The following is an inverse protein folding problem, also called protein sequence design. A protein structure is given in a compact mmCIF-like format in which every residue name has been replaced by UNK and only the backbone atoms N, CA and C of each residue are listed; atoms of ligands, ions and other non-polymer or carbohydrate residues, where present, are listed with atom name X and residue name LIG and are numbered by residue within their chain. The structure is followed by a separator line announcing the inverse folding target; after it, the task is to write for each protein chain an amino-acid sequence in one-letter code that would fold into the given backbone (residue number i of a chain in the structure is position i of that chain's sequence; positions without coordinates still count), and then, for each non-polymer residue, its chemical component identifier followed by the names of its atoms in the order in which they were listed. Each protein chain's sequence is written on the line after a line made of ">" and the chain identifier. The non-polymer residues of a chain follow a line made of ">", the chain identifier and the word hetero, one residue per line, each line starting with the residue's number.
data_IF_101810434243
#
_entry.id   IF_101810434243
#
_cell.length_a   1.000
_cell.length_b   1.000
_cell.length_c   1.000
_cell.angle_alpha   90.00
_cell.angle_beta   90.00
_cell.angle_gamma   90.00
#
_symmetry.space_group_name_H-M   'P 1'
#
loop_
_entity.id
_entity.type
_entity.pdbx_description
1 polymer ?
#
# COMPACT_ATOMS: atom_id res chain seq x y z
N UNK A 1 -31.05 -38.10 59.22
CA UNK A 1 -32.00 -39.44 59.52
C UNK A 1 -33.51 -38.62 59.00
N UNK A 2 -34.22 -39.32 58.18
CA UNK A 2 -35.58 -39.01 57.00
C UNK A 2 -35.49 -38.00 55.71
N UNK A 3 -35.11 -38.80 55.11
CA UNK A 3 -35.81 -38.24 53.11
C UNK A 3 -36.90 -38.59 53.34
N UNK A 4 -38.06 -37.48 52.59
CA UNK A 4 -39.01 -37.67 51.33
C UNK A 4 -39.51 -36.96 51.00
N UNK A 5 -40.12 -36.26 50.48
CA UNK A 5 -40.58 -36.98 49.21
C UNK A 5 -41.12 -35.77 48.32
N UNK A 6 -40.75 -35.71 46.62
CA UNK A 6 -41.40 -35.09 45.52
C UNK A 6 -42.59 -35.46 45.01
N UNK A 7 -43.76 -34.90 44.47
CA UNK A 7 -43.59 -34.57 43.46
C UNK A 7 -44.05 -33.27 42.84
N UNK A 8 -43.23 -33.26 41.14
CA UNK A 8 -44.09 -31.99 40.03
C UNK A 8 -45.40 -31.94 40.08
N UNK A 9 -45.31 -30.45 39.13
CA UNK A 9 -45.85 -29.88 38.00
C UNK A 9 -45.74 -28.48 37.48
N UNK A 10 -45.58 -28.37 36.44
CA UNK A 10 -45.25 -27.53 35.58
C UNK A 10 -46.56 -26.51 35.07
N UNK A 11 -46.08 -25.37 34.83
CA UNK A 11 -46.78 -24.51 33.67
C UNK A 11 -46.97 -23.27 34.15
N UNK A 12 -46.04 -22.21 33.91
CA UNK A 12 -46.40 -20.39 33.25
C UNK A 12 -47.46 -19.98 33.53
N UNK A 13 -47.61 -18.40 34.07
CA UNK A 13 -48.29 -17.75 33.35
C UNK A 13 -48.03 -16.13 34.31
N UNK A 14 -46.80 -15.24 33.23
CA UNK A 14 -46.81 -13.57 33.19
C UNK A 14 -47.10 -12.61 34.20
N UNK A 15 -45.97 -12.14 34.32
CA UNK A 15 -45.84 -10.54 34.61
C UNK A 15 -45.10 -9.65 33.69
N UNK A 16 -45.73 -8.84 32.90
CA UNK A 16 -45.80 -7.87 32.41
C UNK A 16 -44.43 -7.00 32.93
N UNK A 17 -43.31 -6.42 32.15
CA UNK A 17 -42.56 -5.04 32.32
C UNK A 17 -42.71 -4.52 31.22
N UNK A 18 -43.04 -3.41 31.55
CA UNK A 18 -42.65 -2.78 30.19
C UNK A 18 -41.80 -1.95 30.16
N UNK A 19 -41.27 -2.16 29.01
CA UNK A 19 -40.15 -1.46 28.53
C UNK A 19 -39.77 -0.31 27.40
N UNK A 20 -39.58 1.09 28.60
CA UNK A 20 -39.48 2.43 27.58
C UNK A 20 -38.62 2.31 27.21
N UNK A 21 -38.16 2.23 25.95
CA UNK A 21 -37.55 2.63 24.58
C UNK A 21 -37.24 3.65 25.01
N UNK A 22 -36.14 4.72 24.70
CA UNK A 22 -35.85 5.70 24.47
C UNK A 22 -35.81 6.74 23.62
N UNK A 23 -36.86 7.63 23.22
CA UNK A 23 -37.05 7.84 21.66
C UNK A 23 -36.27 8.99 21.59
N UNK A 24 -34.82 8.40 20.69
CA UNK A 24 -34.04 9.39 20.07
C UNK A 24 -34.47 9.92 19.26
N UNK A 25 -34.60 11.44 19.67
CA UNK A 25 -35.15 12.41 18.65
C UNK A 25 -34.11 12.61 17.84
N UNK A 26 -34.94 13.33 16.61
CA UNK A 26 -33.68 14.00 15.82
C UNK A 26 -32.98 15.46 16.31
N UNK A 27 -33.76 15.88 17.03
CA UNK A 27 -32.98 17.24 17.59
C UNK A 27 -31.78 17.00 18.17
N UNK A 28 -31.87 15.77 19.42
CA UNK A 28 -30.38 15.74 20.01
C UNK A 28 -29.47 15.41 18.55
N UNK A 29 -29.36 14.78 17.71
CA UNK A 29 -28.72 14.68 16.74
C UNK A 29 -28.35 16.04 16.14
N UNK A 30 -28.76 16.76 15.66
CA UNK A 30 -28.06 18.02 15.30
C UNK A 30 -27.81 19.17 16.18
N UNK A 31 -27.90 18.96 18.00
CA UNK A 31 -27.21 19.71 18.93
C UNK A 31 -25.96 18.76 18.96
N UNK A 32 -25.96 17.73 18.85
CA UNK A 32 -24.20 16.93 19.19
C UNK A 32 -23.24 17.55 17.77
N UNK A 33 -23.79 17.56 16.62
CA UNK A 33 -23.04 18.57 15.19
C UNK A 33 -22.31 19.38 15.45
N UNK A 34 -22.45 20.30 16.60
CA UNK A 34 -22.20 22.18 16.89
C UNK A 34 -21.54 21.56 18.20
N UNK A 35 -20.97 20.83 18.42
CA UNK A 35 -19.73 20.43 19.65
C UNK A 35 -18.45 20.60 18.83
N UNK A 36 -17.55 21.65 19.66
CA UNK A 36 -16.22 22.08 18.91
C UNK A 36 -15.52 20.93 18.99
N UNK A 37 -15.67 20.31 19.83
CA UNK A 37 -14.56 18.98 20.52
C UNK A 37 -14.76 18.15 19.19
N UNK A 38 -16.08 17.84 18.51
CA UNK A 38 -16.46 16.86 17.65
C UNK A 38 -15.71 17.37 16.36
N UNK A 39 -15.74 18.41 15.92
CA UNK A 39 -15.18 19.06 15.11
C UNK A 39 -14.03 18.99 15.02
N UNK A 40 -13.24 19.66 16.03
CA UNK A 40 -11.62 19.14 16.27
C UNK A 40 -11.29 17.89 16.58
N UNK A 41 -11.54 17.04 17.09
CA UNK A 41 -11.49 15.54 16.06
C UNK A 41 -11.74 15.13 15.00
N UNK A 42 -13.08 15.39 14.28
CA UNK A 42 -13.34 15.32 13.01
C UNK A 42 -11.80 15.64 12.17
N UNK A 43 -11.35 16.96 12.12
CA UNK A 43 -10.34 16.93 11.40
C UNK A 43 -8.84 16.72 11.97
N UNK A 44 -8.89 15.65 12.78
CA UNK A 44 -7.99 15.18 12.90
C UNK A 44 -7.93 13.72 12.12
N UNK A 45 -8.85 13.32 11.68
CA UNK A 45 -9.17 12.77 10.61
C UNK A 45 -9.01 12.58 9.46
N UNK A 46 -9.04 13.84 8.88
CA UNK A 46 -8.82 14.49 7.52
C UNK A 46 -7.10 14.90 7.33
N UNK A 47 -6.53 14.99 9.03
CA UNK A 47 -5.01 15.31 8.65
C UNK A 47 -4.57 13.39 7.56
N UNK A 48 -5.23 12.88 8.21
CA UNK A 48 -4.52 11.40 7.51
C UNK A 48 -4.78 11.22 5.68
N UNK A 49 -6.17 11.53 5.60
CA UNK A 49 -6.58 12.12 4.05
C UNK A 49 -5.64 12.78 3.41
N UNK A 50 -5.15 13.55 3.90
CA UNK A 50 -3.83 15.20 3.06
C UNK A 50 -2.69 14.20 3.31
N UNK A 51 -2.45 13.57 3.74
CA UNK A 51 -0.86 12.75 3.79
C UNK A 51 -0.73 12.26 2.61
N UNK A 52 -1.42 11.11 1.86
CA UNK A 52 -1.58 10.21 1.07
C UNK A 52 -0.71 11.37 -0.25
N UNK A 53 -1.60 12.09 -1.19
CA UNK A 53 -1.68 13.07 -2.31
C UNK A 53 0.02 13.82 -1.74
N UNK A 54 -0.22 14.64 -0.76
CA UNK A 54 1.46 15.02 -0.27
C UNK A 54 2.32 14.30 -0.60
N UNK A 55 2.63 12.91 -0.19
CA UNK A 55 3.88 11.88 -0.27
C UNK A 55 4.05 11.69 -1.92
N UNK A 56 2.60 11.62 -2.04
CA UNK A 56 2.78 11.06 -3.80
C UNK A 56 3.63 12.31 -4.70
N UNK A 57 3.14 13.67 -4.69
CA UNK A 57 3.36 14.76 -4.97
C UNK A 57 5.22 15.48 -4.78
N UNK A 58 5.33 15.03 -3.40
CA UNK A 58 6.66 15.22 -2.70
C UNK A 58 7.77 14.01 -3.45
N UNK A 59 6.97 12.68 -4.10
CA UNK A 59 7.96 11.74 -4.58
C UNK A 59 7.59 12.14 -6.00
N UNK A 60 7.06 12.24 -6.22
CA UNK A 60 6.86 12.95 -7.98
C UNK A 60 7.93 14.00 -8.49
N UNK A 61 7.81 14.99 -7.83
CA UNK A 61 8.83 16.16 -8.13
C UNK A 61 10.09 15.79 -7.38
N UNK A 62 10.47 14.92 -6.61
CA UNK A 62 11.84 14.85 -6.61
C UNK A 62 12.60 14.04 -7.60
N UNK A 63 11.65 13.04 -7.92
CA UNK A 63 11.74 11.87 -9.28
C UNK A 63 12.01 12.36 -10.47
N UNK A 64 11.46 13.44 -10.68
CA UNK A 64 11.17 14.21 -12.27
C UNK A 64 12.17 14.94 -12.04
N UNK A 65 12.56 16.08 -11.07
CA UNK A 65 13.88 16.93 -11.10
C UNK A 65 15.07 16.21 -10.95
N UNK A 66 15.36 14.95 -10.00
CA UNK A 66 16.74 13.76 -10.63
C UNK A 66 16.69 13.43 -12.09
N UNK A 67 15.66 12.78 -12.55
CA UNK A 67 15.85 12.57 -14.02
C UNK A 67 16.19 13.70 -14.74
N UNK A 68 15.56 15.11 -14.92
CA UNK A 68 15.87 15.91 -15.70
C UNK A 68 17.48 16.76 -15.10
N UNK A 69 17.75 16.68 -13.68
CA UNK A 69 18.89 17.04 -13.59
C UNK A 69 19.99 15.93 -14.32
N UNK A 70 19.84 14.59 -14.35
CA UNK A 70 20.88 13.83 -14.96
C UNK A 70 20.70 13.67 -16.42
N UNK A 71 19.92 13.92 -17.01
CA UNK A 71 19.47 14.21 -18.65
C UNK A 71 20.45 15.62 -18.80
N UNK A 72 20.13 16.55 -18.11
CA UNK A 72 20.56 17.55 -18.67
C UNK A 72 22.07 18.10 -18.47
N UNK A 73 22.80 17.21 -17.31
CA UNK A 73 24.04 17.26 -17.12
C UNK A 73 24.46 16.01 -18.25
N UNK A 74 23.77 14.93 -18.61
CA UNK A 74 24.69 14.20 -19.45
C UNK A 74 24.57 14.85 -21.00
N UNK A 75 23.63 15.75 -21.50
CA UNK A 75 23.80 16.44 -22.69
C UNK A 75 24.38 17.73 -22.36
N UNK A 76 24.84 18.31 -21.56
CA UNK A 76 26.05 19.10 -21.14
C UNK A 76 27.60 18.83 -21.47
N UNK A 77 27.35 17.50 -20.71
CA UNK A 77 29.26 15.92 -20.91
C UNK A 77 28.85 16.08 -22.09
N UNK A 78 28.09 15.64 -23.24
CA UNK A 78 28.35 15.02 -24.58
C UNK A 78 28.30 16.43 -25.38
N UNK A 79 27.81 18.05 -25.11
CA UNK A 79 28.04 18.93 -26.02
C UNK A 79 29.54 19.36 -25.89
N UNK A 80 30.20 19.49 -24.82
CA UNK A 80 31.10 19.33 -23.94
C UNK A 80 32.52 19.01 -24.49
N UNK A 81 32.36 17.14 -24.55
CA UNK A 81 32.78 16.31 -25.13
C UNK A 81 33.07 16.58 -27.41
N UNK A 82 32.11 17.34 -27.49
CA UNK A 82 31.80 17.65 -29.04
C UNK A 82 32.94 18.55 -29.09
N UNK A 83 32.56 19.61 -28.17
CA UNK A 83 33.50 21.36 -28.36
C UNK A 83 34.83 20.90 -28.19
N UNK A 84 35.52 20.48 -27.70
CA UNK A 84 37.20 19.80 -27.24
C UNK A 84 37.72 19.24 -28.17
N UNK A 85 37.21 18.62 -29.24
CA UNK A 85 37.64 18.01 -30.16
C UNK A 85 37.69 18.52 -31.43
N UNK A 86 38.92 19.23 -31.67
CA UNK A 86 39.74 19.98 -32.63
C UNK A 86 39.43 19.18 -34.44
N UNK A 87 38.96 17.46 -34.50
CA UNK A 87 39.67 16.80 -35.29
C UNK A 87 37.96 16.46 -35.94
N UNK A 88 36.97 17.01 -35.42
CA UNK A 88 35.58 16.24 -35.68
C UNK A 88 35.19 16.25 -37.35
N UNK A 89 34.95 14.79 -37.76
CA UNK A 89 34.31 15.06 -39.03
C UNK A 89 32.53 15.37 -38.66
N UNK A 90 32.25 15.99 -40.20
CA UNK A 90 31.25 16.91 -40.43
C UNK A 90 30.07 15.82 -40.04
N UNK A 91 29.94 14.59 -40.48
CA UNK A 91 29.27 13.06 -40.31
C UNK A 91 29.07 13.01 -38.78
N UNK A 92 30.14 12.63 -38.33
CA UNK A 92 30.05 12.37 -37.16
C UNK A 92 29.64 13.76 -35.79
N UNK A 93 29.49 14.62 -36.60
CA UNK A 93 29.07 15.82 -35.65
C UNK A 93 28.21 15.81 -35.47
N UNK A 94 27.15 15.86 -37.01
CA UNK A 94 25.74 15.59 -37.89
C UNK A 94 25.11 14.52 -36.20
N UNK A 95 25.66 13.08 -36.58
CA UNK A 95 25.44 12.25 -35.67
C UNK A 95 24.97 11.84 -34.19
N UNK A 96 26.49 13.05 -33.64
CA UNK A 96 25.99 13.40 -32.27
C UNK A 96 25.37 14.49 -31.58
N UNK A 97 25.26 15.56 -32.61
CA UNK A 97 23.98 16.52 -32.34
C UNK A 97 22.88 15.70 -32.69
N UNK A 98 22.44 14.78 -33.47
CA UNK A 98 21.10 13.87 -33.52
C UNK A 98 20.95 12.93 -32.57
N UNK A 99 21.80 12.44 -32.02
CA UNK A 99 21.80 11.62 -31.01
C UNK A 99 21.68 12.50 -29.70
N UNK A 100 22.18 13.87 -29.13
CA UNK A 100 21.76 14.99 -28.16
C UNK A 100 20.23 15.53 -28.44
N UNK A 101 19.83 15.68 -29.45
CA UNK A 101 18.06 16.21 -30.07
C UNK A 101 17.44 15.11 -29.61
N UNK A 102 17.38 13.54 -29.94
CA UNK A 102 16.60 12.44 -29.62
C UNK A 102 17.00 12.39 -27.98
N UNK A 103 17.79 12.80 -27.74
CA UNK A 103 17.90 12.45 -26.10
C UNK A 103 17.01 13.61 -25.20
N UNK A 104 17.15 14.78 -25.66
CA UNK A 104 16.46 15.87 -25.50
C UNK A 104 14.80 15.56 -25.75
N UNK A 105 14.46 15.24 -26.86
CA UNK A 105 13.29 14.89 -27.01
C UNK A 105 12.50 14.10 -26.06
N UNK A 106 13.54 13.10 -25.64
CA UNK A 106 13.05 11.71 -24.86
C UNK A 106 12.81 12.43 -22.96
N UNK A 107 14.21 13.14 -22.82
CA UNK A 107 13.74 14.34 -21.30
C UNK A 107 12.52 14.99 -21.50
N UNK A 108 12.10 15.77 -22.73
CA UNK A 108 10.39 16.67 -22.74
C UNK A 108 9.60 15.81 -22.83
N UNK A 109 9.54 14.53 -23.55
CA UNK A 109 8.22 13.52 -23.28
C UNK A 109 8.26 13.17 -21.55
N UNK A 110 9.46 12.77 -21.36
CA UNK A 110 8.84 11.86 -19.63
C UNK A 110 9.18 13.18 -18.66
N UNK A 111 9.54 14.79 -18.98
CA UNK A 111 9.05 15.91 -18.44
C UNK A 111 7.20 15.96 -18.53
N UNK A 112 7.06 16.08 -19.63
CA UNK A 112 5.61 16.31 -19.89
C UNK A 112 4.50 14.56 -19.22
N UNK A 113 4.64 13.68 -19.21
CA UNK A 113 4.13 12.73 -18.60
C UNK A 113 4.42 13.11 -16.69
N UNK A 114 5.45 13.68 -16.50
CA UNK A 114 5.96 13.90 -15.11
C UNK A 114 5.56 15.28 -14.12
N UNK A 115 4.74 16.05 -15.32
CA UNK A 115 4.40 17.35 -15.20
C UNK A 115 2.61 16.92 -14.98
N UNK A 116 2.00 16.31 -16.06
CA UNK A 116 0.79 15.69 -15.87
C UNK A 116 0.00 14.58 -14.36
N UNK A 117 1.72 14.09 -14.09
CA UNK A 117 1.53 13.36 -12.65
C UNK A 117 1.39 14.19 -11.52
N UNK A 118 2.32 15.19 -11.19
CA UNK A 118 2.26 16.74 -10.49
C UNK A 118 0.54 16.96 -10.98
N UNK A 119 0.41 17.59 -11.61
CA UNK A 119 -0.73 18.48 -12.17
C UNK A 119 -1.81 17.31 -11.26
N UNK A 120 -1.77 16.11 -11.39
CA UNK A 120 -3.19 15.26 -10.80
C UNK A 120 -3.15 15.21 -9.18
N UNK A 121 -1.76 14.84 -8.68
CA UNK A 121 -1.47 14.97 -7.43
C UNK A 121 -1.72 16.28 -6.92
N UNK A 122 -1.46 17.68 -6.99
CA UNK A 122 -1.57 18.61 -6.79
C UNK A 122 -3.13 19.01 -7.06
N UNK A 123 -3.91 19.03 -8.05
CA UNK A 123 -5.41 18.88 -8.09
C UNK A 123 -6.00 18.59 -6.66
N UNK A 124 -5.38 16.84 -6.63
CA UNK A 124 -5.93 16.21 -5.30
C UNK A 124 -5.65 16.95 -4.11
N UNK A 125 -4.45 17.42 -3.82
CA UNK A 125 -4.14 18.23 -2.91
C UNK A 125 -5.03 19.47 -2.48
N UNK A 126 -5.72 19.83 -3.74
CA UNK A 126 -6.37 21.37 -3.71
C UNK A 126 -7.42 20.87 -3.42
N UNK A 127 -8.74 20.17 -3.80
CA UNK A 127 -9.64 19.68 -3.71
C UNK A 127 -9.87 19.30 -2.44
N UNK A 128 -8.98 18.40 -1.86
CA UNK A 128 -8.74 17.99 -0.21
C UNK A 128 -8.95 19.13 0.53
N UNK A 129 -8.47 20.41 0.12
CA UNK A 129 -8.02 21.36 1.23
C UNK A 129 -9.24 22.47 1.03
N UNK A 130 -9.76 22.71 -0.34
CA UNK A 130 -11.11 23.00 -0.54
C UNK A 130 -12.15 22.57 0.45
N UNK A 131 -12.54 21.59 0.29
CA UNK A 131 -13.47 20.56 1.08
C UNK A 131 -13.26 20.92 2.45
N UNK A 132 -11.76 21.18 3.17
CA UNK A 132 -11.96 21.43 4.67
C UNK A 132 -11.96 23.07 4.83
N UNK A 133 -12.10 23.86 3.73
CA UNK A 133 -12.11 24.85 3.69
C UNK A 133 -13.87 25.40 4.18
N UNK A 134 -14.32 24.33 3.39
CA UNK A 134 -15.83 24.71 2.84
C UNK A 134 -16.70 24.23 4.01
N UNK A 135 -15.87 23.91 5.29
CA UNK A 135 -16.83 23.66 6.53
C UNK A 135 -17.69 25.34 7.15
N UNK A 136 -18.74 25.14 6.55
CA UNK A 136 -19.89 26.24 7.32
C UNK A 136 -20.55 26.00 7.83
N UNK A 137 -21.18 26.55 9.20
CA UNK A 137 -22.56 26.05 9.79
C UNK A 137 -24.07 25.51 9.02
N UNK A 138 -24.02 26.19 7.94
CA UNK A 138 -25.19 25.94 6.93
C UNK A 138 -25.01 24.96 5.76
N UNK A 139 -23.94 24.48 5.96
CA UNK A 139 -23.34 23.11 5.20
C UNK A 139 -23.24 22.24 5.97
N UNK A 140 -22.79 21.89 7.22
CA UNK A 140 -22.54 20.97 7.59
C UNK A 140 -22.88 19.51 7.57
N UNK A 141 -24.30 19.38 6.72
CA UNK A 141 -24.76 18.48 6.96
C UNK A 141 -24.20 17.88 5.31
N UNK A 142 -24.44 18.69 4.12
CA UNK A 142 -23.74 17.88 2.80
C UNK A 142 -22.08 17.70 3.32
N UNK A 143 -21.15 18.32 4.30
CA UNK A 143 -19.80 18.48 4.18
C UNK A 143 -19.76 17.02 5.16
N UNK A 144 -20.58 16.65 5.92
CA UNK A 144 -20.52 15.70 6.88
C UNK A 144 -20.80 14.21 5.97
N UNK A 145 -22.14 14.09 4.80
CA UNK A 145 -22.07 13.26 3.99
C UNK A 145 -21.08 12.74 3.16
N UNK A 146 -20.45 13.79 2.73
CA UNK A 146 -19.15 13.88 1.74
C UNK A 146 -17.95 13.40 2.13
N UNK A 147 -17.91 13.44 3.91
CA UNK A 147 -16.58 12.44 4.55
C UNK A 147 -17.30 10.95 4.79
N UNK A 148 -18.33 11.40 5.08
CA UNK A 148 -19.15 9.88 5.23
C UNK A 148 -18.66 8.91 3.94
N UNK A 149 -19.02 9.50 2.76
CA UNK A 149 -18.51 8.74 1.33
C UNK A 149 -17.29 8.26 1.11
N UNK A 150 -16.65 9.20 1.82
CA UNK A 150 -15.22 9.20 1.37
C UNK A 150 -14.37 7.58 2.42
N UNK A 151 -15.01 8.23 3.70
CA UNK A 151 -14.36 6.88 4.72
C UNK A 151 -15.39 5.40 4.18
N UNK A 152 -16.56 5.55 3.84
CA UNK A 152 -17.17 4.16 3.33
C UNK A 152 -15.68 3.45 1.75
N UNK A 153 -15.29 4.83 1.38
CA UNK A 153 -14.89 4.29 0.07
C UNK A 153 -13.65 4.01 0.17
N UNK A 154 -13.28 4.39 1.78
CA UNK A 154 -11.49 3.80 2.05
C UNK A 154 -11.36 2.13 3.00
N UNK A 155 -12.90 2.29 3.67
CA UNK A 155 -13.28 0.81 4.01
C UNK A 155 -13.22 0.00 3.07
N UNK A 156 -14.45 0.63 1.85
CA UNK A 156 -14.54 -0.96 0.61
C UNK A 156 -12.94 -0.86 0.15
N UNK A 157 -12.53 0.11 0.04
CA UNK A 157 -11.14 -0.13 -0.86
C UNK A 157 -10.09 -1.73 0.11
N UNK A 158 -10.06 -1.17 1.80
CA UNK A 158 -9.34 -2.05 2.71
C UNK A 158 -9.88 -3.36 2.79
N UNK A 159 -11.43 -3.97 2.44
CA UNK A 159 -11.67 -4.94 2.16
C UNK A 159 -11.86 -5.71 1.27
N UNK A 160 -11.51 -5.20 0.11
CA UNK A 160 -11.21 -5.40 -1.09
C UNK A 160 -12.45 -5.51 -2.69
N UNK A 161 -13.32 -4.63 -1.56
CA UNK A 161 -14.59 -3.98 -2.67
C UNK A 161 -14.29 -2.88 -3.64
N UNK A 162 -13.40 -3.17 -4.62
CA UNK A 162 -12.79 -2.15 -5.51
C UNK A 162 -13.58 -1.54 -6.16
N UNK A 163 -14.19 -2.13 -7.18
CA UNK A 163 -15.48 -2.28 -8.35
C UNK A 163 -16.58 -1.28 -7.55
N UNK A 164 -17.29 -1.99 -6.05
CA UNK A 164 -18.10 -0.66 -5.87
C UNK A 164 -17.84 0.47 -5.14
N UNK A 165 -16.52 0.37 -4.28
CA UNK A 165 -15.62 1.91 -4.03
C UNK A 165 -15.70 2.64 -5.13
N UNK A 166 -15.16 1.98 -6.34
CA UNK A 166 -14.98 2.95 -7.82
C UNK A 166 -16.61 3.86 -7.98
N UNK A 167 -17.58 2.74 -8.06
CA UNK A 167 -19.09 3.03 -8.79
C UNK A 167 -19.09 4.39 -7.06
N UNK A 168 -19.25 4.33 -5.81
CA UNK A 168 -18.95 5.32 -4.70
C UNK A 168 -18.92 6.47 -4.99
N UNK A 169 -17.28 6.40 -5.50
CA UNK A 169 -17.00 7.88 -5.79
C UNK A 169 -17.26 8.41 -7.03
N UNK A 170 -17.76 7.73 -8.08
CA UNK A 170 -18.47 7.89 -9.37
C UNK A 170 -19.40 8.99 -9.00
N UNK A 171 -20.75 7.79 -8.19
CA UNK A 171 -21.51 8.60 -7.96
C UNK A 171 -21.95 9.52 -7.22
N UNK A 172 -20.93 10.05 -6.76
CA UNK A 172 -20.81 10.90 -5.61
C UNK A 172 -20.02 11.97 -5.65
N UNK A 173 -18.98 11.83 -7.51
CA UNK A 173 -18.37 12.97 -7.63
C UNK A 173 -16.72 13.24 -6.91
N UNK A 174 -16.24 11.81 -5.96
CA UNK A 174 -15.23 12.38 -4.76
C UNK A 174 -13.95 11.45 -5.12
N UNK A 175 -14.31 11.52 -6.53
CA UNK A 175 -12.34 10.57 -6.97
C UNK A 175 -11.13 11.37 -6.66
N UNK A 176 -11.37 12.71 -6.32
CA UNK A 176 -10.13 13.59 -5.97
C UNK A 176 -9.95 13.78 -4.86
N UNK A 177 -10.98 13.08 -3.46
CA UNK A 177 -11.17 13.07 -2.86
C UNK A 177 -10.40 11.69 -1.79
N UNK A 178 -10.11 10.82 -2.45
CA UNK A 178 -10.39 9.17 -2.28
C UNK A 178 -8.62 8.57 -2.80
N UNK A 179 -8.30 7.87 -2.14
CA UNK A 179 -6.78 7.00 -2.67
C UNK A 179 -7.14 5.55 -3.52
N UNK A 180 -8.31 5.52 -4.42
CA UNK A 180 -8.52 4.46 -5.28
C UNK A 180 -7.37 3.73 -5.92
N UNK A 181 -6.21 4.48 -6.47
CA UNK A 181 -5.28 4.46 -7.60
C UNK A 181 -4.41 3.84 -6.21
N UNK A 182 -4.06 3.76 -5.39
CA UNK A 182 -3.04 3.10 -4.22
C UNK A 182 -3.49 2.10 -4.24
N UNK A 183 -4.69 1.77 -3.42
CA UNK A 183 -4.98 0.00 -3.42
C UNK A 183 -5.09 -0.29 -4.75
N UNK A 184 -5.25 0.10 -5.94
CA UNK A 184 -5.12 -0.88 -6.88
C UNK A 184 -3.74 -1.10 -7.14
N UNK A 185 -3.16 -0.15 -7.15
CA UNK A 185 -1.65 -0.76 -7.11
C UNK A 185 -1.44 -1.85 -6.18
N UNK A 186 -1.84 -1.77 -4.75
CA UNK A 186 -1.33 -2.63 -3.70
C UNK A 186 -2.45 -3.96 -4.13
N UNK A 187 -3.39 -3.86 -4.36
CA UNK A 187 -4.20 -4.99 -5.49
C UNK A 187 -3.34 -5.64 -6.27
N UNK A 188 -2.68 -5.41 -7.31
CA UNK A 188 -2.12 -5.72 -8.16
C UNK A 188 -0.93 -6.41 -7.32
N UNK A 189 -0.08 -5.92 -6.55
CA UNK A 189 0.99 -7.19 -5.51
C UNK A 189 0.19 -7.93 -5.09
N UNK A 190 -1.12 -8.27 -4.22
CA UNK A 190 -2.19 -9.42 -3.53
C UNK A 190 -1.69 -10.16 -4.68
N UNK A 191 -2.33 -9.45 -5.36
CA UNK A 191 -3.25 -10.90 -6.81
C UNK A 191 -1.93 -11.59 -7.23
N UNK A 192 -0.85 -11.01 -7.68
CA UNK A 192 1.05 -11.25 -7.94
C UNK A 192 0.92 -12.37 -6.81
N UNK A 193 0.82 -12.00 -5.66
CA UNK A 193 1.51 -12.86 -4.19
C UNK A 193 0.49 -14.25 -4.21
N UNK A 194 -0.96 -14.20 -4.28
CA UNK A 194 -1.75 -15.21 -4.73
C UNK A 194 -1.63 -16.18 -5.90
N UNK A 195 -1.37 -15.80 -7.01
CA UNK A 195 -0.55 -16.76 -7.77
C UNK A 195 1.14 -16.98 -7.69
N UNK A 196 1.29 -17.00 -6.53
CA UNK A 196 2.47 -17.44 -5.81
C UNK A 196 4.00 -16.85 -6.80
N UNK A 197 3.26 -15.28 -7.45
CA UNK A 197 4.64 -14.58 -7.94
C UNK A 197 5.11 -13.66 -7.10
N UNK A 198 6.32 -13.74 -7.19
CA UNK A 198 7.08 -12.45 -5.43
C UNK A 198 7.45 -11.60 -6.44
N UNK A 199 7.79 -11.72 -7.90
CA UNK A 199 8.39 -10.89 -8.88
C UNK A 199 8.14 -9.12 -8.22
N UNK A 200 6.38 -8.70 -8.49
CA UNK A 200 5.77 -7.88 -8.72
C UNK A 200 5.91 -7.03 -6.97
N UNK A 201 6.14 -8.00 -5.88
CA UNK A 201 6.21 -7.71 -4.48
C UNK A 201 7.78 -7.15 -4.43
N UNK A 202 8.42 -8.33 -4.96
CA UNK A 202 10.00 -7.31 -4.86
C UNK A 202 10.05 -5.99 -5.41
N UNK A 203 9.51 -5.79 -6.16
CA UNK A 203 10.09 -4.61 -7.52
C UNK A 203 9.14 -3.59 -6.40
N UNK A 204 8.02 -3.63 -5.86
CA UNK A 204 7.68 -2.81 -5.31
C UNK A 204 8.64 -2.59 -3.67
N UNK A 205 9.48 -3.23 -3.02
CA UNK A 205 10.07 -3.32 -1.90
C UNK A 205 11.42 -2.63 -2.60
N UNK A 206 11.50 -2.28 -3.58
CA UNK A 206 12.75 -1.88 -4.35
C UNK A 206 12.34 -0.46 -4.04
N UNK A 207 11.27 -0.05 -4.96
CA UNK A 207 10.75 1.46 -4.78
C UNK A 207 10.93 1.90 -3.15
N UNK A 208 10.38 1.57 -2.30
CA UNK A 208 9.93 1.11 -1.38
C UNK A 208 10.92 1.06 0.12
N UNK A 209 12.24 0.91 -0.41
CA UNK A 209 13.38 0.51 0.34
C UNK A 209 13.48 1.29 1.47
N UNK A 210 13.68 2.36 1.12
CA UNK A 210 14.06 3.69 2.66
C UNK A 210 12.90 3.63 4.03
N UNK A 211 11.63 3.90 3.13
CA UNK A 211 10.43 3.42 4.13
C UNK A 211 10.72 2.08 4.55
N UNK A 212 10.72 1.07 3.95
CA UNK A 212 10.48 -0.24 4.82
C UNK A 212 11.75 -0.37 5.58
N UNK A 213 13.09 0.31 5.76
CA UNK A 213 14.09 0.29 6.32
C UNK A 213 13.60 1.13 7.32
N UNK A 214 13.11 2.19 7.62
CA UNK A 214 12.62 2.93 8.68
C UNK A 214 11.61 1.82 9.92
N UNK A 215 10.57 1.73 9.06
CA UNK A 215 9.72 0.85 9.48
C UNK A 215 9.80 -0.84 10.22
N UNK A 216 11.54 -1.02 9.94
CA UNK A 216 12.17 -2.12 10.26
C UNK A 216 11.02 -2.81 9.52
N UNK A 217 10.66 -3.17 8.52
CA UNK A 217 9.63 -4.21 7.90
C UNK A 217 10.77 -5.29 7.56
N UNK A 218 9.92 -6.90 7.64
CA UNK A 218 10.24 -7.78 7.35
C UNK A 218 10.10 -8.49 5.99
N UNK A 219 9.39 -7.45 5.46
CA UNK A 219 8.54 -8.04 4.24
C UNK A 219 9.71 -8.60 2.96
N UNK A 220 10.66 -7.96 2.77
CA UNK A 220 11.37 -8.37 1.93
C UNK A 220 12.34 -9.37 1.96
N UNK A 221 12.63 -9.69 3.39
CA UNK A 221 13.10 -11.19 4.11
C UNK A 221 11.72 -12.14 3.48
N UNK A 222 10.87 -12.07 4.30
CA UNK A 222 9.56 -13.28 3.84
C UNK A 222 9.37 -13.55 2.34
N UNK A 223 9.90 -12.25 1.63
CA UNK A 223 9.74 -12.73 0.21
C UNK A 223 10.98 -13.65 -0.10
N UNK A 224 11.89 -12.98 -0.05
CA UNK A 224 13.19 -13.63 -0.27
C UNK A 224 13.43 -15.23 -0.20
N UNK A 225 13.09 -15.24 0.91
CA UNK A 225 12.93 -16.53 1.66
C UNK A 225 11.69 -17.59 1.12
N UNK A 226 10.59 -17.15 0.74
CA UNK A 226 9.64 -17.84 -0.28
C UNK A 226 10.14 -18.28 -1.07
N UNK A 227 10.92 -17.49 -2.08
CA UNK A 227 11.92 -17.79 -3.56
C UNK A 227 13.04 -18.92 -3.20
N UNK A 228 13.94 -18.80 -2.59
CA UNK A 228 14.22 -19.57 -2.09
C UNK A 228 13.43 -21.13 -1.51
N UNK A 229 12.78 -20.93 -0.95
CA UNK A 229 11.80 -22.37 -0.32
C UNK A 229 11.49 -22.90 -1.77
N UNK A 230 10.73 -21.99 -3.06
CA UNK A 230 10.67 -22.82 -4.24
C UNK A 230 11.95 -23.45 -5.03
N UNK A 231 12.77 -22.79 -5.24
CA UNK A 231 13.84 -23.05 -5.29
C UNK A 231 14.21 -24.42 -4.36
N UNK A 232 14.15 -24.84 -3.46
CA UNK A 232 14.47 -25.88 -2.74
C UNK A 232 13.30 -27.17 -2.94
N UNK A 233 11.96 -26.74 -3.29
CA UNK A 233 11.20 -27.36 -3.64
C UNK A 233 11.17 -28.03 -4.61
N UNK A 234 11.57 -27.67 -5.67
CA UNK A 234 12.26 -27.90 -7.49
C UNK A 234 13.67 -28.68 -7.44
N UNK A 235 14.13 -28.77 -6.20
CA UNK A 235 14.98 -29.72 -5.99
C UNK A 235 16.38 -29.08 -6.72
N UNK A 236 16.26 -27.83 -7.14
CA UNK A 236 17.33 -27.10 -7.62
C UNK A 236 18.56 -26.62 -6.19
N UNK A 237 18.59 -27.25 -5.77
CA UNK A 237 19.69 -26.94 -4.48
C UNK A 237 20.94 -25.91 -4.91
N UNK A 238 21.52 -26.45 -5.58
CA UNK A 238 22.63 -25.00 -5.90
C UNK A 238 22.00 -23.74 -6.56
N UNK A 239 21.43 -23.57 -7.28
CA UNK A 239 20.34 -22.54 -7.34
C UNK A 239 20.24 -21.79 -6.04
N UNK A 240 19.23 -22.64 -5.39
CA UNK A 240 19.16 -22.25 -3.64
C UNK A 240 20.62 -21.87 -2.77
N UNK A 241 21.20 -22.67 -2.86
CA UNK A 241 22.35 -21.65 -2.30
C UNK A 241 23.04 -20.73 -3.11
N UNK A 242 23.38 -20.59 -3.83
CA UNK A 242 23.64 -19.74 -4.64
C UNK A 242 22.83 -18.25 -4.26
N UNK A 243 21.53 -18.61 -4.27
CA UNK A 243 20.74 -17.47 -3.81
C UNK A 243 20.35 -17.02 -2.64
N UNK A 244 20.35 -18.00 -1.66
CA UNK A 244 20.67 -17.36 -0.37
C UNK A 244 22.03 -17.09 0.01
N UNK A 245 22.85 -17.33 -0.23
CA UNK A 245 24.01 -16.67 -0.25
C UNK A 245 23.87 -14.81 -0.61
N UNK A 246 23.25 -15.06 -2.13
CA UNK A 246 23.05 -13.18 -2.59
C UNK A 246 22.19 -12.73 -1.65
N UNK A 247 20.83 -13.08 -1.53
CA UNK A 247 20.12 -12.22 -0.75
C UNK A 247 19.55 -12.49 0.62
N UNK A 248 19.53 -13.60 0.88
CA UNK A 248 19.41 -13.89 2.80
C UNK A 248 20.75 -13.52 3.34
N UNK A 249 21.58 -13.99 3.36
CA UNK A 249 23.16 -13.45 3.59
C UNK A 249 23.16 -12.25 4.59
N UNK A 250 22.72 -11.26 3.64
CA UNK A 250 22.64 -9.82 4.71
C UNK A 250 21.82 -9.72 5.56
N UNK A 251 21.03 -11.08 5.80
CA UNK A 251 19.84 -10.87 6.51
C UNK A 251 20.17 -11.37 8.24
N UNK A 252 21.13 -11.93 7.43
CA UNK A 252 21.58 -13.20 9.15
C UNK A 252 22.27 -12.33 10.15
N UNK A 253 22.44 -11.29 10.42
CA UNK A 253 22.57 -10.27 11.82
C UNK A 253 21.15 -10.36 12.74
N UNK A 254 20.46 -10.32 11.52
CA UNK A 254 18.65 -9.83 12.32
C UNK A 254 17.91 -11.30 12.62
N UNK A 255 18.13 -12.58 11.35
CA UNK A 255 17.77 -13.26 11.01
C UNK A 255 18.01 -14.55 10.82
N UNK A 256 19.32 -14.90 11.42
CA UNK A 256 20.29 -15.81 11.48
C UNK A 256 19.37 -17.27 11.71
N UNK A 257 18.66 -17.40 12.90
CA UNK A 257 17.51 -18.82 13.38
C UNK A 257 16.42 -19.11 12.44
N UNK A 258 15.80 -18.35 11.60
CA UNK A 258 15.39 -18.20 10.13
C UNK A 258 15.89 -18.93 9.19
N UNK A 259 17.32 -18.12 8.64
CA UNK A 259 17.83 -18.70 7.99
C UNK A 259 18.61 -20.15 8.23
N UNK A 260 18.94 -20.60 9.19
CA UNK A 260 19.63 -21.97 9.77
C UNK A 260 18.15 -22.97 9.04
N UNK A 261 17.45 -22.84 9.70
CA UNK A 261 15.71 -23.41 9.45
C UNK A 261 15.81 -23.41 7.93
N UNK A 262 15.83 -22.50 7.30
CA UNK A 262 15.52 -22.45 5.70
C UNK A 262 16.84 -23.50 4.74
N UNK A 263 17.95 -23.21 5.39
CA UNK A 263 19.46 -23.59 4.85
C UNK A 263 18.91 -25.11 4.95
N UNK A 264 18.66 -25.83 6.53
CA UNK A 264 18.40 -27.10 7.13
C UNK A 264 17.52 -27.71 6.11
N UNK A 265 16.41 -26.87 5.23
CA UNK A 265 15.08 -27.75 4.42
C UNK A 265 16.14 -28.14 2.87
N UNK A 266 17.48 -27.85 3.01
CA UNK A 266 18.30 -28.10 1.90
C UNK A 266 18.42 -29.91 2.05
N UNK A 267 18.64 -30.47 3.38
CA UNK A 267 19.19 -31.75 3.50
C UNK A 267 17.96 -32.56 3.88
N UNK A 268 17.07 -32.44 4.21
CA UNK A 268 15.56 -32.84 4.15
C UNK A 268 14.51 -32.91 2.90
N UNK A 269 14.59 -33.83 2.17
CA UNK A 269 13.75 -33.97 1.22
C UNK A 269 12.39 -33.27 1.24
N UNK A 270 11.47 -33.25 0.20
CA UNK A 270 10.33 -32.36 0.12
C UNK A 270 8.98 -33.18 1.26
N UNK A 271 9.32 -34.55 1.24
CA UNK A 271 8.63 -36.05 1.81
C UNK A 271 9.59 -36.28 3.47
N UNK A 272 9.56 -34.93 3.67
CA UNK A 272 9.67 -35.17 5.08
C UNK A 272 9.14 -35.05 6.23
N UNK A 273 8.86 -36.37 6.98
CA UNK A 273 8.06 -36.25 8.01
C UNK A 273 8.18 -35.35 9.43
N UNK A 274 9.34 -34.57 9.32
CA UNK A 274 9.61 -33.77 10.56
C UNK A 274 9.03 -32.57 10.51
N UNK A 275 8.18 -32.56 11.30
CA UNK A 275 7.09 -31.13 10.93
C UNK A 275 7.81 -30.00 10.87
N UNK A 276 8.79 -29.61 11.32
CA UNK A 276 9.50 -28.07 11.62
C UNK A 276 10.21 -28.03 10.08
N UNK A 277 10.10 -28.60 9.12
CA UNK A 277 10.63 -28.58 7.91
C UNK A 277 10.09 -29.29 6.59
N UNK A 278 8.98 -29.77 7.22
CA UNK A 278 8.12 -30.16 5.91
C UNK A 278 7.59 -28.69 5.50
N UNK A 279 7.60 -28.86 3.86
CA UNK A 279 7.26 -27.85 3.25
C UNK A 279 6.22 -27.07 2.98
N UNK A 280 5.53 -27.76 3.65
CA UNK A 280 3.62 -27.78 3.37
C UNK A 280 3.79 -26.70 4.56
N UNK A 281 4.49 -26.12 5.55
CA UNK A 281 3.95 -25.07 7.01
C UNK A 281 4.77 -23.47 6.14
N UNK A 282 5.24 -23.70 4.70
CA UNK A 282 5.77 -22.32 4.91
C UNK A 282 4.50 -21.31 3.95
N UNK A 283 3.33 -22.06 3.48
CA UNK A 283 2.22 -21.44 2.63
C UNK A 283 1.90 -20.75 3.92
N UNK A 284 1.77 -21.27 5.38
CA UNK A 284 0.88 -20.82 6.37
C UNK A 284 1.22 -19.58 6.47
N UNK A 285 2.57 -18.94 6.45
CA UNK A 285 3.03 -17.24 6.71
C UNK A 285 2.45 -16.51 5.64
N UNK A 286 2.36 -17.21 4.31
CA UNK A 286 1.50 -16.76 3.14
C UNK A 286 0.35 -16.29 3.21
N UNK A 287 -0.47 -17.20 3.75
CA UNK A 287 -1.87 -17.33 4.42
C UNK A 287 -2.02 -16.28 5.23
N UNK A 288 -0.93 -16.54 6.77
CA UNK A 288 -1.11 -15.44 7.28
C UNK A 288 -0.67 -13.99 7.20
N UNK A 289 0.17 -13.84 6.51
CA UNK A 289 0.73 -12.29 5.62
C UNK A 289 -1.20 -11.83 5.11
N UNK A 290 -1.49 -12.65 4.23
CA UNK A 290 -3.23 -12.09 3.66
C UNK A 290 -3.73 -12.00 4.70
N UNK A 291 -3.62 -12.91 5.63
CA UNK A 291 -5.16 -13.01 7.01
C UNK A 291 -4.84 -11.71 7.80
N UNK A 292 -3.23 -11.57 7.95
CA UNK A 292 -2.96 -10.03 8.59
C UNK A 292 -3.02 -8.92 7.85
N UNK A 293 -3.37 -8.97 6.52
CA UNK A 293 -3.83 -8.09 5.77
C UNK A 293 -4.83 -7.60 5.72
N UNK A 294 -6.16 -8.25 6.37
CA UNK A 294 -7.40 -7.76 6.98
C UNK A 294 -6.75 -7.19 8.32
N UNK A 295 -5.91 -6.68 8.92
CA UNK A 295 -5.48 -6.26 9.69
C UNK A 295 -4.17 -5.04 9.39
N UNK A 296 -3.44 -4.90 8.11
CA UNK A 296 -2.94 -3.86 8.06
C UNK A 296 -3.48 -2.30 8.06
N UNK A 297 -3.88 -2.26 9.47
CA UNK A 297 -4.52 -0.90 10.09
C UNK A 297 -2.89 0.06 10.03
N UNK A 298 -2.32 0.13 9.97
CA UNK A 298 -0.86 0.58 10.14
C UNK A 298 0.33 1.48 8.89
N UNK A 299 -0.78 1.52 7.59
CA UNK A 299 0.21 1.97 6.61
C UNK A 299 -0.59 3.13 6.33
N UNK A 300 -1.38 4.19 6.74
CA UNK A 300 -2.19 4.95 6.33
C UNK A 300 -1.03 6.03 7.22
#
# INVERSE_FOLDING_TARGET
>A
MEMSAEPASNGDTSAAVALTTPVFTPVDAAQAAKNPVQTVESIKLEHQFLRVPLEHLKKTIRANHRYAEKEVAAVLSGVAEVADRDDISREEAASQLSSLVYRLQGLKRKLEDGCASEDLQAQRCRARLEHLEGIDADNIDEWSNTRLKRILVDYMLRMSYYESAKMLAESSNIYDLVDIDVFIEAKRVIVSLQNKEVGPALIWCSENKSRLKKFKSRFEFLLRHQEFIELVRLDESLKAIAYARKFLAPWAATHMKELQRAMATLAFRSNTECAPYSVSTVYFLFVFLLSHSEGMHSFS
#
